data_IF_575113444962
#
_entry.id   IF_575113444962
#
_cell.length_a   1.000
_cell.length_b   1.000
_cell.length_c   1.000
_cell.angle_alpha   90.00
_cell.angle_beta   90.00
_cell.angle_gamma   90.00
#
_symmetry.space_group_name_H-M   'P 1'
#
loop_
_entity.id
_entity.type
_entity.pdbx_description
1 polymer ?
#
# COMPACT_ATOMS: atom_id res chain seq x y z
N UNK A 1 24.01 5.30 -1.90
CA UNK A 1 23.66 4.20 -0.93
C UNK A 1 22.79 4.03 -0.82
N UNK A 2 21.77 2.58 -1.14
CA UNK A 2 20.34 2.56 -1.67
C UNK A 2 19.36 3.00 0.04
N UNK A 3 18.31 3.80 -0.51
CA UNK A 3 17.61 4.76 0.60
C UNK A 3 16.52 3.80 0.86
N UNK A 4 15.19 4.01 1.88
CA UNK A 4 14.23 3.34 1.54
C UNK A 4 13.20 4.44 1.04
N UNK A 5 13.44 5.43 0.87
CA UNK A 5 12.43 5.98 0.62
C UNK A 5 11.57 7.47 1.64
N UNK A 6 11.92 6.76 2.70
CA UNK A 6 11.08 7.52 3.73
C UNK A 6 11.19 8.75 4.10
N UNK A 7 10.20 10.13 4.22
CA UNK A 7 10.37 11.39 4.59
C UNK A 7 10.14 11.58 5.37
N UNK A 8 10.73 12.22 6.77
CA UNK A 8 10.04 12.14 8.07
C UNK A 8 9.18 13.33 7.90
N UNK A 9 8.95 13.49 9.23
CA UNK A 9 7.88 14.75 8.91
C UNK A 9 8.89 15.94 9.72
N UNK A 10 8.78 16.84 8.55
CA UNK A 10 10.06 18.19 8.22
C UNK A 10 9.39 19.39 9.22
N UNK A 11 8.62 19.76 9.77
CA UNK A 11 7.82 20.70 10.81
C UNK A 11 7.93 20.31 12.36
N UNK A 12 8.70 19.89 12.13
CA UNK A 12 9.42 19.44 13.79
C UNK A 12 10.83 18.57 14.04
N UNK A 13 11.97 19.88 14.61
CA UNK A 13 13.12 19.36 14.44
C UNK A 13 13.01 17.85 15.69
N UNK A 14 12.75 17.26 16.48
CA UNK A 14 12.54 16.10 16.77
C UNK A 14 12.35 15.34 15.57
N UNK A 15 11.09 15.16 15.20
CA UNK A 15 10.76 13.71 14.17
C UNK A 15 11.19 13.90 13.08
N UNK A 16 12.01 14.97 12.74
CA UNK A 16 13.22 15.00 11.67
C UNK A 16 14.07 13.93 11.54
N UNK A 17 14.39 13.68 12.88
CA UNK A 17 15.62 12.74 13.27
C UNK A 17 14.78 11.46 13.41
N UNK A 18 13.43 11.05 14.12
CA UNK A 18 13.01 9.89 14.46
C UNK A 18 12.54 9.22 12.97
N UNK A 19 12.72 8.02 13.38
CA UNK A 19 12.03 7.00 12.50
C UNK A 19 10.58 6.77 12.41
N UNK A 20 10.71 6.78 10.91
CA UNK A 20 8.67 6.43 10.72
C UNK A 20 8.31 5.16 11.45
N UNK A 21 7.10 4.94 11.74
CA UNK A 21 6.73 3.61 12.34
C UNK A 21 5.45 2.96 11.16
N UNK A 22 4.75 1.76 10.80
CA UNK A 22 3.33 1.63 9.73
C UNK A 22 3.15 0.43 10.15
N UNK A 23 2.30 0.30 10.80
CA UNK A 23 1.66 -0.96 11.51
C UNK A 23 0.29 -1.26 11.00
N UNK A 24 -0.10 -2.43 10.27
CA UNK A 24 -1.43 -3.07 9.96
C UNK A 24 -2.01 -4.04 10.64
N UNK A 25 -3.06 -3.67 10.98
CA UNK A 25 -4.23 -5.61 11.28
C UNK A 25 -4.40 -5.71 9.89
N UNK A 26 -4.70 -7.18 9.59
CA UNK A 26 -5.93 -7.23 8.45
C UNK A 26 -6.00 -8.93 8.17
N UNK A 27 -6.93 -9.09 7.38
CA UNK A 27 -7.42 -10.75 7.57
C UNK A 27 -7.11 -11.22 6.56
N UNK A 28 -6.97 -12.33 6.35
CA UNK A 28 -6.79 -13.08 5.15
C UNK A 28 -7.42 -14.29 5.44
N UNK A 29 -8.23 -15.13 5.20
CA UNK A 29 -8.79 -16.23 5.21
C UNK A 29 -9.31 -16.46 6.55
N UNK A 30 -9.93 -15.65 7.25
CA UNK A 30 -10.26 -15.48 8.37
C UNK A 30 -9.11 -15.66 9.48
N UNK A 31 -7.90 -15.36 8.80
CA UNK A 31 -6.98 -15.08 10.08
C UNK A 31 -6.87 -13.87 9.92
N UNK A 32 -5.98 -13.08 11.61
CA UNK A 32 -5.85 -12.25 12.09
C UNK A 32 -4.29 -12.00 11.66
N UNK A 33 -3.60 -10.73 10.87
CA UNK A 33 -2.26 -10.70 10.45
C UNK A 33 -1.58 -9.88 11.41
N UNK A 34 -1.11 -9.26 11.75
CA UNK A 34 0.01 -8.09 12.25
C UNK A 34 1.24 -7.99 11.48
N UNK A 35 1.31 -7.03 11.02
CA UNK A 35 2.57 -6.34 10.27
C UNK A 35 2.52 -4.76 10.56
N UNK A 36 4.57 -4.67 11.18
CA UNK A 36 4.65 -3.71 11.45
C UNK A 36 6.29 -3.52 11.04
N UNK A 37 6.39 -2.47 10.32
CA UNK A 37 8.24 -1.65 10.20
C UNK A 37 7.97 -0.50 10.30
N UNK A 38 9.39 -0.15 11.12
CA UNK A 38 9.89 1.14 11.71
C UNK A 38 10.85 1.28 10.68
N UNK A 39 11.45 2.63 10.37
CA UNK A 39 12.34 2.63 8.73
C UNK A 39 12.72 3.89 9.57
N UNK A 40 14.08 4.61 8.79
CA UNK A 40 14.44 5.62 8.78
C UNK A 40 14.81 6.43 7.24
N UNK A 41 15.43 7.04 6.70
CA UNK A 41 15.55 7.31 5.32
C UNK A 41 16.49 6.12 4.82
N UNK A 42 17.61 5.69 5.18
CA UNK A 42 18.64 4.79 4.79
C UNK A 42 18.39 3.06 5.64
N UNK A 43 17.92 2.90 6.39
CA UNK A 43 17.49 1.57 6.61
C UNK A 43 15.98 1.44 7.66
N UNK A 44 15.70 0.20 7.44
CA UNK A 44 14.64 -0.49 8.29
C UNK A 44 15.33 -1.52 9.24
N UNK A 45 14.24 -0.20 10.42
CA UNK A 45 15.54 -0.50 11.84
C UNK A 45 14.34 -2.35 12.65
N UNK A 46 13.42 -2.17 12.29
CA UNK A 46 13.01 -2.92 12.85
C UNK A 46 11.59 -3.44 11.83
N UNK A 47 11.53 -4.92 11.83
CA UNK A 47 10.41 -5.80 10.98
C UNK A 47 9.67 -6.51 11.38
N UNK A 48 8.41 -6.99 12.07
CA UNK A 48 7.85 -7.58 12.31
C UNK A 48 6.32 -8.48 11.84
N UNK A 49 6.22 -9.82 11.48
CA UNK A 49 5.14 -10.38 11.23
C UNK A 49 4.50 -11.06 11.66
N UNK A 50 3.35 -11.20 12.05
CA UNK A 50 2.30 -12.23 13.45
C UNK A 50 0.87 -12.77 12.85
N UNK A 51 1.32 -13.68 13.40
CA UNK A 51 -0.78 -13.81 13.00
C UNK A 51 -1.19 -14.70 14.21
N UNK A 52 -2.54 -14.28 14.29
CA UNK A 52 -3.55 -14.59 15.21
C UNK A 52 -4.29 -16.51 14.75
N UNK A 53 -3.57 -17.72 14.80
CA UNK A 53 -4.21 -18.64 14.53
C UNK A 53 -5.18 -18.87 15.46
N UNK A 54 -5.16 -18.40 16.92
CA UNK A 54 -5.89 -18.24 18.13
C UNK A 54 -5.91 -16.89 18.61
N UNK A 55 -6.29 -16.26 20.14
CA UNK A 55 -6.13 -15.60 20.50
C UNK A 55 -4.34 -15.52 20.99
N UNK A 56 -3.60 -15.95 20.87
CA UNK A 56 -2.27 -15.38 20.79
C UNK A 56 -1.56 -15.47 19.95
N UNK A 57 -0.62 -14.79 19.59
CA UNK A 57 0.45 -14.01 18.37
C UNK A 57 0.98 -15.38 18.45
N UNK A 58 1.52 -15.71 16.92
CA UNK A 58 2.43 -16.38 16.36
C UNK A 58 3.61 -15.89 15.33
N UNK A 59 4.82 -15.23 16.09
CA UNK A 59 5.73 -14.63 15.00
C UNK A 59 6.30 -15.53 13.78
N UNK A 60 6.33 -14.71 12.62
CA UNK A 60 6.59 -15.50 11.90
C UNK A 60 7.66 -15.03 11.26
N UNK A 61 8.67 -14.00 11.83
CA UNK A 61 9.82 -13.20 11.09
C UNK A 61 9.55 -12.20 12.37
N UNK A 62 10.73 -11.81 12.79
CA UNK A 62 11.24 -10.25 13.36
C UNK A 62 12.56 -10.19 12.66
N UNK A 63 12.82 -8.95 12.39
CA UNK A 63 13.76 -8.48 11.64
C UNK A 63 14.06 -7.47 12.60
N UNK A 64 15.22 -7.10 13.00
CA UNK A 64 16.00 -6.15 13.68
C UNK A 64 17.45 -6.01 13.60
N UNK A 65 17.72 -4.41 12.92
CA UNK A 65 19.11 -3.80 12.42
C UNK A 65 19.68 -4.78 11.58
N UNK A 66 19.01 -5.53 10.40
CA UNK A 66 19.27 -6.38 9.73
C UNK A 66 19.48 -8.04 10.01
N UNK A 67 19.42 -8.16 11.52
CA UNK A 67 19.32 -9.92 12.26
C UNK A 67 17.68 -10.10 11.77
N UNK A 68 17.82 -11.07 10.74
CA UNK A 68 16.52 -12.14 10.73
C UNK A 68 16.46 -13.55 11.88
N UNK A 69 15.13 -12.88 12.55
CA UNK A 69 14.54 -14.34 13.18
C UNK A 69 13.47 -14.69 12.44
N UNK A 70 13.61 -16.17 12.01
CA UNK A 70 12.15 -16.17 11.78
C UNK A 70 11.60 -17.60 12.76
N UNK A 71 10.20 -17.54 12.76
CA UNK A 71 9.46 -18.72 13.52
C UNK A 71 9.49 -19.83 13.58
N UNK A 72 9.54 -20.67 14.46
CA UNK A 72 10.20 -21.92 14.22
C UNK A 72 9.08 -23.26 13.24
N UNK A 73 9.76 -23.98 12.99
CA UNK A 73 9.44 -24.47 11.64
C UNK A 73 7.76 -25.03 12.13
N UNK A 74 7.19 -25.03 13.31
CA UNK A 74 6.06 -25.28 13.36
C UNK A 74 5.23 -24.21 12.99
N UNK A 75 5.85 -22.97 12.98
CA UNK A 75 4.84 -21.83 12.60
C UNK A 75 5.21 -21.16 11.17
N UNK A 76 6.54 -21.33 10.81
CA UNK A 76 7.13 -21.44 9.24
C UNK A 76 7.58 -22.69 8.89
N UNK A 77 6.55 -22.92 8.07
CA UNK A 77 7.07 -23.99 7.65
C UNK A 77 8.51 -23.00 6.18
N UNK A 78 9.33 -23.27 6.02
CA UNK A 78 10.63 -22.41 5.50
C UNK A 78 11.90 -23.44 5.63
N UNK A 79 12.02 -23.77 4.42
CA UNK A 79 13.44 -24.82 3.90
C UNK A 79 14.77 -24.05 4.85
N UNK A 80 15.38 -24.45 4.92
CA UNK A 80 16.89 -23.37 5.53
C UNK A 80 17.34 -22.82 4.14
N UNK A 81 17.04 -23.49 2.94
CA UNK A 81 18.19 -22.80 1.89
C UNK A 81 16.97 -21.49 1.39
N UNK A 82 15.99 -21.24 1.81
CA UNK A 82 14.95 -19.94 1.21
C UNK A 82 15.23 -19.29 2.69
N UNK A 83 14.88 -19.10 3.78
CA UNK A 83 16.33 -18.73 5.04
C UNK A 83 17.31 -17.89 4.42
N UNK A 84 18.16 -18.63 4.06
CA UNK A 84 19.98 -18.48 3.80
C UNK A 84 19.63 -17.22 2.40
N UNK A 85 18.63 -17.64 1.79
CA UNK A 85 18.58 -16.66 0.35
C UNK A 85 17.43 -15.23 0.83
N UNK A 86 16.47 -15.59 1.65
CA UNK A 86 15.87 -13.76 2.17
C UNK A 86 17.41 -13.55 2.93
N UNK A 87 18.04 -13.81 3.87
CA UNK A 87 18.75 -12.70 4.92
C UNK A 87 20.07 -12.27 3.97
N UNK A 88 20.05 -13.33 2.47
CA UNK A 88 21.11 -13.01 1.60
C UNK A 88 20.65 -11.88 0.89
N UNK A 89 19.78 -12.13 0.50
CA UNK A 89 18.73 -10.59 -0.72
C UNK A 89 17.86 -9.61 0.08
N UNK A 90 17.92 -9.64 1.21
CA UNK A 90 17.20 -8.36 2.16
C UNK A 90 18.41 -7.24 2.41
N UNK A 91 18.35 -6.63 1.58
CA UNK A 91 19.35 -5.24 1.56
C UNK A 91 18.74 -4.45 2.78
N UNK A 92 19.40 -3.53 3.83
CA UNK A 92 19.24 -2.86 4.55
C UNK A 92 17.79 -1.75 4.25
N UNK A 93 17.63 -1.04 3.33
CA UNK A 93 16.79 -0.66 3.22
C UNK A 93 15.92 -0.49 2.13
N UNK A 94 15.61 -2.28 2.48
CA UNK A 94 14.46 -2.82 1.86
C UNK A 94 13.85 -4.17 2.81
N UNK A 95 12.31 -4.03 2.86
CA UNK A 95 11.29 -4.90 3.72
C UNK A 95 11.94 -6.22 3.73
N UNK A 96 11.49 -7.32 4.07
CA UNK A 96 11.67 -8.81 4.32
C UNK A 96 10.79 -9.37 3.01
N UNK A 97 9.49 -8.58 3.33
CA UNK A 97 8.60 -8.63 2.16
C UNK A 97 8.42 -8.21 0.95
N UNK A 98 9.45 -7.17 0.45
CA UNK A 98 10.28 -7.05 -0.76
C UNK A 98 10.65 -8.02 -1.20
N UNK A 99 11.74 -8.69 -0.55
CA UNK A 99 12.65 -9.41 -0.67
C UNK A 99 12.32 -10.42 -1.50
N UNK A 100 10.97 -10.91 -0.67
CA UNK A 100 10.10 -12.39 -0.86
C UNK A 100 9.76 -12.34 -2.42
N UNK A 101 9.48 -11.25 -2.92
CA UNK A 101 8.98 -10.59 -4.30
C UNK A 101 10.15 -11.08 -5.03
N UNK A 102 11.00 -11.30 -5.01
CA UNK A 102 12.27 -11.46 -5.82
C UNK A 102 13.19 -12.71 -5.73
N UNK A 103 12.24 -13.27 -4.77
CA UNK A 103 12.77 -14.77 -4.62
C UNK A 103 11.72 -15.81 -4.76
N UNK A 104 11.89 -17.25 -5.36
CA UNK A 104 11.13 -17.92 -5.88
C UNK A 104 11.07 -18.92 -4.58
N UNK A 105 10.29 -18.61 -3.60
CA UNK A 105 10.26 -19.17 -2.14
C UNK A 105 9.00 -19.61 -2.06
N UNK A 106 9.25 -20.68 -1.60
CA UNK A 106 7.96 -21.51 -1.36
C UNK A 106 7.25 -21.70 0.13
N UNK A 107 6.66 -20.86 0.65
CA UNK A 107 5.69 -20.71 2.10
C UNK A 107 4.74 -19.92 2.10
N UNK A 108 3.80 -20.53 2.26
CA UNK A 108 2.39 -20.30 2.24
C UNK A 108 1.43 -19.20 3.13
N UNK A 109 2.35 -19.30 4.36
CA UNK A 109 2.12 -18.35 5.62
C UNK A 109 2.54 -16.94 4.86
N UNK A 110 3.86 -16.85 4.24
CA UNK A 110 4.45 -15.80 3.53
C UNK A 110 3.97 -15.05 2.19
N UNK A 111 3.14 -16.13 1.71
CA UNK A 111 2.76 -15.86 0.81
C UNK A 111 1.31 -15.12 0.64
N UNK A 112 0.14 -16.03 1.50
CA UNK A 112 -0.55 -15.19 2.02
C UNK A 112 -0.61 -13.90 2.58
N UNK A 113 0.42 -13.64 3.20
CA UNK A 113 0.53 -12.16 3.57
C UNK A 113 1.13 -10.95 2.06
N UNK A 114 1.67 -11.80 1.40
CA UNK A 114 2.39 -11.51 0.23
C UNK A 114 0.71 -10.50 -0.91
N UNK A 115 0.31 -11.71 -1.17
CA UNK A 115 -1.19 -11.63 -1.73
C UNK A 115 -2.02 -10.63 -1.28
N UNK A 116 -2.36 -11.20 -0.01
CA UNK A 116 -3.32 -9.95 0.50
C UNK A 116 -2.75 -8.65 0.32
N UNK A 117 -1.53 -8.04 0.19
CA UNK A 117 -1.17 -6.76 0.10
C UNK A 117 -1.00 -6.29 -1.36
N UNK A 118 -1.24 -7.11 -2.26
CA UNK A 118 -1.33 -7.51 -3.78
C UNK A 118 -2.91 -7.06 -3.79
N UNK A 119 -3.63 -7.74 -3.75
CA UNK A 119 -5.14 -7.88 -3.98
C UNK A 119 -6.06 -7.08 -3.03
N UNK A 120 -6.00 -6.65 -2.25
CA UNK A 120 -6.51 -5.99 -0.99
C UNK A 120 -6.12 -3.87 -1.04
N UNK A 121 -4.73 -3.88 -1.26
CA UNK A 121 -4.87 -2.18 -1.32
C UNK A 121 -4.99 -2.00 -2.46
N UNK A 122 -5.63 -0.25 -2.48
CA UNK A 122 -5.86 -0.04 -3.34
C UNK A 122 -4.71 0.79 -3.80
N UNK A 123 -5.29 1.08 -5.17
CA UNK A 123 -3.75 1.99 -5.86
C UNK A 123 -3.55 3.05 -5.24
N UNK A 124 -1.76 3.44 -5.23
CA UNK A 124 -1.82 4.62 -4.53
C UNK A 124 -2.09 5.88 -5.44
N UNK A 125 -2.57 6.80 -4.69
CA UNK A 125 -3.04 7.73 -5.65
C UNK A 125 -2.34 8.86 -5.67
N UNK A 126 -1.61 8.91 -7.07
CA UNK A 126 -0.80 9.97 -7.25
C UNK A 126 -0.81 11.65 -7.50
N UNK A 127 -0.39 12.38 -7.99
CA UNK A 127 -0.79 13.67 -8.36
C UNK A 127 -1.32 13.68 -9.88
N UNK A 128 -1.49 12.72 -10.80
CA UNK A 128 -1.72 12.35 -12.24
C UNK A 128 -3.00 11.10 -11.89
N UNK A 129 -3.01 10.89 -10.82
CA UNK A 129 -4.68 9.82 -10.85
C UNK A 129 -5.48 10.44 -10.94
N UNK A 130 -6.42 10.33 -11.90
CA UNK A 130 -7.33 10.60 -12.74
C UNK A 130 -9.07 10.10 -11.19
N UNK A 131 -8.94 10.46 -10.25
CA UNK A 131 -9.82 10.15 -9.48
C UNK A 131 -11.25 10.39 -9.77
N UNK A 132 -11.14 11.61 -10.55
CA UNK A 132 -12.37 12.23 -11.10
C UNK A 132 -12.86 11.29 -11.73
N UNK A 133 -12.56 10.22 -12.96
CA UNK A 133 -13.36 9.49 -14.09
C UNK A 133 -13.33 8.31 -13.08
N UNK A 134 -12.19 7.70 -12.07
CA UNK A 134 -12.75 6.62 -11.40
C UNK A 134 -14.07 6.80 -10.50
N UNK A 135 -14.53 7.94 -9.64
CA UNK A 135 -15.23 8.31 -9.62
C UNK A 135 -16.83 7.89 -9.83
N UNK A 136 -16.90 9.01 -11.19
CA UNK A 136 -17.70 9.09 -12.22
C UNK A 136 -18.30 7.59 -12.56
N UNK A 137 -16.83 7.02 -12.64
CA UNK A 137 -17.90 5.35 -13.12
C UNK A 137 -18.73 4.68 -12.23
N UNK A 138 -17.93 4.92 -10.72
CA UNK A 138 -18.59 3.71 -9.76
C UNK A 138 -19.50 4.64 -9.37
N UNK A 139 -20.08 6.05 -9.61
CA UNK A 139 -21.04 6.53 -9.27
C UNK A 139 -22.28 5.87 -10.24
N UNK A 140 -21.81 5.92 -11.72
CA UNK A 140 -22.92 5.35 -12.86
C UNK A 140 -22.87 3.77 -12.51
N UNK A 141 -22.05 2.47 -11.91
CA UNK A 141 -22.20 1.40 -11.59
C UNK A 141 -23.13 1.22 -10.55
N UNK A 142 -22.74 2.08 -9.60
CA UNK A 142 -23.54 2.24 -8.08
C UNK A 142 -24.55 3.00 -7.64
N UNK A 143 -25.67 3.24 -7.60
CA UNK A 143 -26.37 4.10 -6.96
C UNK A 143 -25.91 4.27 -4.94
N UNK A 144 -25.57 3.54 -4.67
CA UNK A 144 -25.25 3.58 -2.96
C UNK A 144 -23.86 4.39 -2.96
N UNK A 145 -23.17 3.90 -4.51
CA UNK A 145 -21.71 5.01 -4.31
C UNK A 145 -22.17 6.47 -4.73
N UNK A 146 -23.14 6.72 -5.42
CA UNK A 146 -23.90 8.10 -5.60
C UNK A 146 -24.41 8.74 -3.88
N UNK A 147 -25.10 7.82 -2.99
CA UNK A 147 -25.55 8.42 -2.23
C UNK A 147 -24.23 8.91 -1.17
N UNK A 148 -23.56 7.65 -1.21
CA UNK A 148 -22.18 8.18 0.16
C UNK A 148 -21.57 9.24 -0.49
N UNK A 149 -20.97 9.55 -1.91
CA UNK A 149 -20.36 10.97 -2.14
C UNK A 149 -21.38 11.89 -1.85
N UNK A 150 -22.76 12.07 -2.12
CA UNK A 150 -23.49 13.13 -1.69
C UNK A 150 -23.87 13.29 -0.25
N UNK A 151 -23.28 12.47 0.43
CA UNK A 151 -24.11 12.44 1.97
C UNK A 151 -22.44 13.27 2.56
N UNK A 152 -20.70 12.48 1.66
CA UNK A 152 -19.69 13.12 2.42
C UNK A 152 -19.28 14.54 1.55
N UNK A 153 -19.73 14.68 0.86
CA UNK A 153 -19.81 16.45 -0.29
C UNK A 153 -21.19 17.22 0.97
N UNK A 154 -22.07 17.13 1.33
CA UNK A 154 -22.58 17.81 1.79
C UNK A 154 -22.59 17.89 3.36
N UNK A 155 -21.24 17.42 3.79
CA UNK A 155 -20.82 17.34 5.39
C UNK A 155 -19.28 18.30 5.09
N UNK A 156 -19.04 18.20 3.80
CA UNK A 156 -17.69 19.44 3.74
C UNK A 156 -18.31 20.57 3.32
N UNK A 157 -19.49 20.93 2.97
CA UNK A 157 -20.05 22.53 1.96
C UNK A 157 -21.58 21.99 2.01
N UNK A 158 -22.45 22.84 2.89
CA UNK A 158 -23.87 22.50 3.30
C UNK A 158 -24.63 22.95 1.78
N UNK A 159 -24.14 23.66 1.02
CA UNK A 159 -24.61 23.78 -0.16
C UNK A 159 -24.57 23.27 -1.59
N UNK A 160 -24.20 21.95 -1.32
CA UNK A 160 -23.90 20.86 -1.99
C UNK A 160 -24.97 19.98 -1.84
N UNK A 161 -26.24 19.86 -2.60
CA UNK A 161 -27.56 19.17 -2.48
C UNK A 161 -27.40 17.90 -2.96
N UNK A 162 -26.74 17.56 -4.35
CA UNK A 162 -26.90 16.13 -4.86
C UNK A 162 -25.79 16.65 -6.30
N UNK A 163 -25.14 15.13 -6.95
CA UNK A 163 -24.43 15.46 -7.62
C UNK A 163 -24.87 14.62 -9.10
N UNK A 164 -24.89 15.59 -10.55
CA UNK A 164 -25.40 15.11 -11.81
C UNK A 164 -24.43 14.54 -12.26
N UNK A 165 -24.02 13.49 -13.19
CA UNK A 165 -22.95 13.27 -13.86
C UNK A 165 -23.54 13.13 -15.25
N UNK A 166 -22.77 14.27 -16.31
CA UNK A 166 -22.99 14.26 -17.82
C UNK A 166 -22.08 14.25 -18.63
N UNK A 167 -22.54 13.36 -19.82
CA UNK A 167 -21.32 12.71 -20.71
C UNK A 167 -21.90 14.16 -21.74
N UNK A 168 -20.88 14.78 -22.08
CA UNK A 168 -21.15 15.85 -23.20
C UNK A 168 -20.12 15.65 -24.48
N UNK A 169 -20.95 15.61 -26.03
CA UNK A 169 -19.94 15.09 -26.75
C UNK A 169 -19.68 16.37 -27.35
N UNK A 170 -18.16 16.79 -27.27
CA UNK A 170 -17.88 17.84 -27.76
C UNK A 170 -17.73 17.89 -29.47
N UNK A 171 -17.98 18.87 -30.23
CA UNK A 171 -17.41 18.76 -31.37
C UNK A 171 -15.96 19.19 -31.52
N UNK A 172 -15.06 18.57 -32.44
CA UNK A 172 -13.51 18.81 -32.75
C UNK A 172 -13.57 20.20 -33.73
N UNK A 173 -13.51 20.96 -33.30
CA UNK A 173 -13.30 22.40 -34.74
C UNK A 173 -11.66 22.45 -34.66
N UNK A 174 -10.99 23.14 -35.60
CA UNK A 174 -9.73 23.39 -35.80
C UNK A 174 -8.68 23.75 -35.22
N UNK A 175 -9.33 24.77 -33.76
CA UNK A 175 -9.06 25.34 -33.40
C UNK A 175 -8.56 23.76 -32.03
N UNK A 176 -9.48 23.28 -31.43
CA UNK A 176 -9.30 22.34 -30.98
C UNK A 176 -8.47 20.86 -31.21
N UNK A 177 -8.28 20.82 -32.81
CA UNK A 177 -7.46 20.01 -32.87
C UNK A 177 -6.00 20.38 -32.70
N UNK A 178 -5.77 21.45 -33.24
CA UNK A 178 -4.48 22.04 -33.30
C UNK A 178 -3.79 22.15 -31.73
N UNK A 179 -4.77 22.62 -31.20
CA UNK A 179 -4.73 22.28 -29.35
C UNK A 179 -4.35 21.01 -29.21
N UNK A 180 -4.89 20.04 -29.46
CA UNK A 180 -4.59 18.48 -29.06
C UNK A 180 -3.34 17.71 -29.53
N UNK A 181 -2.97 18.49 -30.76
CA UNK A 181 -1.65 18.22 -31.70
C UNK A 181 -0.43 18.81 -30.94
N UNK A 182 -0.38 19.67 -30.27
CA UNK A 182 0.39 20.94 -29.52
C UNK A 182 0.86 20.22 -27.98
N UNK A 183 0.22 19.03 -27.88
CA UNK A 183 0.59 17.77 -26.96
C UNK A 183 -0.16 18.59 -25.30
N UNK A 184 -1.18 19.20 -25.27
CA UNK A 184 -2.18 19.55 -24.62
C UNK A 184 -2.95 18.54 -24.09
N UNK A 185 -2.84 18.14 -22.43
CA UNK A 185 -3.95 17.61 -21.99
C UNK A 185 -5.64 18.09 -21.73
N UNK A 186 -6.24 17.45 -22.62
CA UNK A 186 -7.57 17.82 -22.32
C UNK A 186 -8.41 17.50 -20.58
N UNK A 187 -8.47 18.03 -20.13
CA UNK A 187 -9.14 18.23 -18.47
C UNK A 187 -10.36 16.60 -18.94
#
# INVERSE_FOLDING_TARGET
EDETGFEPFAFDEETTKKPGEFEIFFFHNKIKHHYLVKLSRFQIKEEILEYYPSGQPVEVYHRNLGNIKFGTHKTVKLEKKFKDALETNTVNSMTLLSALQVTNIKSEVLYNVFDWFKKQMLPIIRHNTRLDIWTMNKIEENINCKNLIVDLLQKADFNINDLEIKEQTIKVDDNLRKYISDGANIP
#
